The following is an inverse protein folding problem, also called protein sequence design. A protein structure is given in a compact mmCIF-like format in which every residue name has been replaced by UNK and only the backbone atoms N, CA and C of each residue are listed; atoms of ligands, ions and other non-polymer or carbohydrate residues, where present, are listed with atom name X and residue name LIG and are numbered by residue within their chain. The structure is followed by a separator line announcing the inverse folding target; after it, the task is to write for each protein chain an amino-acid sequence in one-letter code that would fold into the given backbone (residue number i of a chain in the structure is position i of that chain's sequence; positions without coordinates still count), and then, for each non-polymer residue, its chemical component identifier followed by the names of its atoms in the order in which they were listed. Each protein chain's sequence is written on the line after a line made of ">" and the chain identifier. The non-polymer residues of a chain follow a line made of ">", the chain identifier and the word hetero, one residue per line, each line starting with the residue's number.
data_IF_616413947819
#
_entry.id   IF_616413947819
#
_cell.length_a   1.000
_cell.length_b   1.000
_cell.length_c   1.000
_cell.angle_alpha   90.00
_cell.angle_beta   90.00
_cell.angle_gamma   90.00
#
_symmetry.space_group_name_H-M   'P 1'
#
loop_
_entity.id
_entity.type
_entity.pdbx_description
1 polymer ?
#
# COMPACT_ATOMS: atom_id res chain seq x y z
N UNK A 1 -32.11 -21.73 16.91
CA UNK A 1 -30.52 -21.78 17.86
C UNK A 1 -29.71 -20.56 17.63
N UNK A 2 -29.59 -19.53 18.70
CA UNK A 2 -28.76 -18.62 18.58
C UNK A 2 -27.71 -17.86 17.99
N UNK A 3 -26.97 -19.28 17.49
CA UNK A 3 -25.74 -19.69 17.22
C UNK A 3 -25.75 -19.34 15.61
N UNK A 4 -26.64 -19.45 14.69
CA UNK A 4 -26.64 -19.97 12.99
C UNK A 4 -27.14 -17.96 13.06
N UNK A 5 -27.37 -17.44 13.56
CA UNK A 5 -27.59 -15.35 13.34
C UNK A 5 -26.26 -14.88 13.71
N UNK A 6 -25.59 -15.16 14.61
CA UNK A 6 -24.32 -14.83 14.67
C UNK A 6 -22.98 -15.01 13.82
N UNK A 7 -23.23 -16.56 13.22
CA UNK A 7 -22.34 -17.05 12.38
C UNK A 7 -22.15 -16.80 11.06
N UNK A 8 -24.39 -16.06 10.56
CA UNK A 8 -24.15 -15.26 9.21
C UNK A 8 -24.01 -14.15 9.72
N UNK A 9 -23.68 -13.35 10.96
CA UNK A 9 -23.70 -11.97 10.88
C UNK A 9 -21.78 -11.90 10.94
N UNK A 10 -21.20 -12.88 11.56
CA UNK A 10 -19.56 -12.81 11.62
C UNK A 10 -19.15 -13.19 10.19
N UNK A 11 -20.10 -14.08 9.10
CA UNK A 11 -19.38 -14.42 7.52
C UNK A 11 -19.81 -12.84 6.82
N UNK A 12 -20.75 -12.51 7.13
CA UNK A 12 -20.97 -11.06 6.51
C UNK A 12 -19.80 -9.72 7.12
N UNK A 13 -19.48 -9.46 8.16
CA UNK A 13 -18.60 -8.72 8.58
C UNK A 13 -17.09 -9.68 8.09
N UNK A 14 -17.08 -10.69 7.86
CA UNK A 14 -15.71 -11.14 7.26
C UNK A 14 -15.81 -10.86 5.80
N UNK A 15 -16.41 -11.30 5.00
CA UNK A 15 -16.33 -10.80 3.50
C UNK A 15 -16.35 -9.21 3.32
N UNK A 16 -17.09 -8.53 4.00
CA UNK A 16 -16.85 -7.11 4.10
C UNK A 16 -15.52 -6.52 4.77
N UNK A 17 -14.45 -7.16 5.55
CA UNK A 17 -13.04 -7.23 5.86
C UNK A 17 -12.56 -7.81 4.85
N UNK A 18 -12.41 -8.69 4.16
CA UNK A 18 -11.82 -9.54 3.30
C UNK A 18 -12.03 -8.30 1.82
N UNK A 19 -13.35 -7.85 1.42
CA UNK A 19 -13.16 -6.90 0.98
C UNK A 19 -12.56 -5.81 1.13
N UNK A 20 -12.31 -5.19 2.22
CA UNK A 20 -11.82 -3.52 1.85
C UNK A 20 -10.38 -4.24 2.13
N UNK A 21 -10.39 -5.32 3.06
CA UNK A 21 -8.22 -5.26 2.40
C UNK A 21 -7.80 -5.65 1.47
N UNK A 22 -8.65 -6.56 0.99
CA UNK A 22 -8.24 -6.81 -1.06
C UNK A 22 -8.04 -5.45 -1.83
N UNK A 23 -9.31 -4.31 -1.29
CA UNK A 23 -8.90 -2.86 -2.36
C UNK A 23 -7.80 -2.26 -1.87
N UNK A 24 -7.77 -1.90 -0.04
CA UNK A 24 -6.20 -1.07 0.65
C UNK A 24 -5.00 -1.93 -0.19
N UNK A 25 -4.78 -3.30 -0.06
CA UNK A 25 -3.33 -3.96 -1.08
C UNK A 25 -3.73 -3.62 -2.14
N UNK A 26 -4.66 -3.20 -2.88
CA UNK A 26 -4.52 -3.26 -4.18
C UNK A 26 -3.55 -1.82 -4.58
N UNK A 27 -4.81 -0.90 -3.88
CA UNK A 27 -4.02 0.35 -3.63
C UNK A 27 -2.68 0.87 -3.25
N UNK A 28 -2.08 0.01 -2.62
CA UNK A 28 -0.70 -0.24 -2.47
C UNK A 28 0.00 -0.85 -3.25
N UNK A 29 -0.35 -1.57 -3.80
CA UNK A 29 0.38 -2.20 -5.19
C UNK A 29 0.36 -1.18 -6.52
N UNK A 30 -0.90 -0.86 -6.46
CA UNK A 30 -0.78 0.06 -7.55
C UNK A 30 -0.13 1.72 -7.59
N UNK A 31 -0.11 1.98 -6.12
CA UNK A 31 1.15 2.88 -6.10
C UNK A 31 2.61 2.89 -6.06
N UNK A 32 2.72 1.96 -5.58
CA UNK A 32 4.31 0.86 -5.69
C UNK A 32 4.45 1.18 -7.34
N UNK A 33 3.96 0.30 -8.19
CA UNK A 33 3.68 0.25 -9.50
C UNK A 33 4.22 1.27 -9.79
N UNK A 34 3.09 2.42 -10.13
CA UNK A 34 3.48 4.03 -10.29
C UNK A 34 4.50 4.72 -10.61
N UNK A 35 4.61 4.48 -9.09
CA UNK A 35 6.17 5.25 -8.83
C UNK A 35 7.64 4.44 -9.53
N UNK A 36 7.73 3.11 -9.27
CA UNK A 36 8.74 2.12 -10.10
C UNK A 36 8.27 2.61 -11.88
N UNK A 37 7.28 2.87 -12.38
CA UNK A 37 7.11 3.07 -13.56
C UNK A 37 7.81 4.70 -14.10
N UNK A 38 7.14 5.33 -12.82
CA UNK A 38 8.17 7.10 -13.29
C UNK A 38 9.42 6.96 -12.92
N UNK A 39 9.95 6.05 -12.05
CA UNK A 39 11.07 5.84 -11.77
C UNK A 39 11.95 5.05 -12.87
N UNK A 40 11.73 4.31 -13.79
CA UNK A 40 12.02 3.76 -14.95
C UNK A 40 11.93 4.84 -16.47
N UNK A 41 11.47 5.99 -16.15
CA UNK A 41 10.39 6.66 -17.50
C UNK A 41 11.52 8.23 -16.75
N UNK A 42 12.17 8.50 -16.29
CA UNK A 42 13.47 9.50 -16.02
C UNK A 42 12.32 10.96 -15.91
N UNK A 43 11.36 10.69 -15.03
CA UNK A 43 10.41 11.92 -15.03
C UNK A 43 10.78 12.18 -13.26
N UNK A 44 11.73 12.93 -12.66
CA UNK A 44 11.76 12.94 -11.78
C UNK A 44 10.95 14.22 -10.71
N UNK A 45 10.01 14.93 -11.62
CA UNK A 45 9.10 15.47 -10.67
C UNK A 45 7.49 14.56 -10.58
N UNK A 46 7.47 13.85 -11.58
CA UNK A 46 6.60 12.69 -10.91
C UNK A 46 6.98 11.60 -10.12
N UNK A 47 8.22 11.49 -9.98
CA UNK A 47 8.44 11.02 -8.86
C UNK A 47 8.53 11.83 -7.28
N UNK A 48 8.91 12.76 -7.33
CA UNK A 48 8.72 13.54 -6.50
C UNK A 48 7.47 13.75 -5.85
N UNK A 49 6.39 13.77 -6.66
CA UNK A 49 5.42 14.09 -6.34
C UNK A 49 4.74 12.25 -5.63
N UNK A 50 4.94 11.43 -6.69
CA UNK A 50 4.35 9.79 -6.20
C UNK A 50 4.99 9.30 -4.84
N UNK A 51 6.49 9.75 -4.60
CA UNK A 51 6.82 9.04 -3.36
C UNK A 51 5.68 9.52 -2.00
N UNK A 52 5.45 10.94 -1.92
CA UNK A 52 4.79 11.41 -0.30
C UNK A 52 3.53 10.36 -0.69
N UNK A 53 2.72 10.48 -1.88
CA UNK A 53 1.51 9.39 -1.81
C UNK A 53 1.66 8.36 -1.85
N UNK A 54 2.65 7.46 -2.40
CA UNK A 54 3.16 6.29 -1.82
C UNK A 54 3.11 5.83 0.11
N UNK A 55 3.85 6.63 0.23
CA UNK A 55 4.05 6.16 1.77
C UNK A 55 3.08 6.44 2.35
N UNK A 56 2.37 7.13 2.21
CA UNK A 56 0.57 7.62 3.25
C UNK A 56 0.05 6.22 2.38
N UNK A 57 -0.36 5.93 1.43
CA UNK A 57 -0.90 5.01 1.00
C UNK A 57 -0.21 3.56 2.15
N UNK A 58 1.30 3.55 2.43
CA UNK A 58 1.49 2.65 2.84
C UNK A 58 1.22 2.56 4.45
N UNK A 59 1.42 3.74 4.90
CA UNK A 59 1.08 4.05 6.44
C UNK A 59 -0.89 3.89 6.94
N UNK A 60 -1.41 4.02 5.78
CA UNK A 60 -2.54 3.86 5.74
C UNK A 60 -2.82 2.14 5.87
N UNK A 61 -2.56 1.70 4.85
CA UNK A 61 -2.56 0.07 5.14
C UNK A 61 -1.90 -0.59 6.13
N UNK A 62 -1.09 -0.16 6.99
CA UNK A 62 -0.58 -0.44 8.45
C UNK A 62 -1.57 -0.10 9.25
N UNK A 63 -2.18 1.26 9.56
CA UNK A 63 -3.48 1.48 10.33
C UNK A 63 -4.57 0.64 10.34
N UNK A 64 -4.89 0.23 9.16
CA UNK A 64 -6.09 -1.05 8.61
C UNK A 64 -5.70 -1.82 9.14
N UNK A 65 -4.70 -2.39 9.27
CA UNK A 65 -4.09 -3.71 9.36
C UNK A 65 -4.31 -4.72 8.34
N UNK A 66 -4.15 -4.41 7.44
CA UNK A 66 -3.31 -4.82 6.13
C UNK A 66 -1.91 -4.88 5.93
N UNK A 67 -1.34 -4.36 6.46
CA UNK A 67 -0.07 -4.33 6.34
C UNK A 67 0.59 -4.57 7.42
N UNK A 68 1.76 -5.31 7.47
CA UNK A 68 2.49 -5.46 9.23
C UNK A 68 3.53 -3.96 8.58
N UNK A 69 3.56 -3.45 9.75
CA UNK A 69 4.91 -2.41 9.97
C UNK A 69 6.35 -2.77 9.45
N UNK A 70 6.41 -4.16 9.65
CA UNK A 70 7.71 -4.37 9.42
C UNK A 70 8.11 -4.29 7.78
N UNK A 71 7.04 -5.07 6.94
CA UNK A 71 6.92 -4.98 5.92
C UNK A 71 6.74 -3.46 5.25
N UNK A 72 6.04 -2.77 5.94
CA UNK A 72 5.54 -1.41 5.25
C UNK A 72 6.96 -0.75 5.56
N UNK A 73 7.63 -0.99 6.81
CA UNK A 73 9.06 -0.05 6.84
C UNK A 73 10.13 -0.71 5.43
N UNK A 74 9.93 -2.00 5.39
CA UNK A 74 10.91 -2.13 4.43
C UNK A 74 10.43 -1.64 3.13
N UNK A 75 9.31 -1.79 2.64
CA UNK A 75 8.81 -0.68 1.40
C UNK A 75 9.22 0.46 1.22
N UNK A 76 9.10 1.11 2.23
CA UNK A 76 9.20 2.90 2.58
C UNK A 76 10.88 3.05 2.32
N UNK A 77 11.59 1.89 2.91
CA UNK A 77 13.20 1.91 2.70
C UNK A 77 13.55 1.70 1.52
N UNK A 78 13.19 0.90 1.05
CA UNK A 78 13.21 0.28 -0.75
C UNK A 78 13.09 1.75 -1.35
N UNK A 79 11.45 2.03 -1.42
CA UNK A 79 11.38 2.83 -2.44
C UNK A 79 12.22 4.33 -2.01
N UNK A 80 12.47 4.67 -1.07
CA UNK A 80 12.71 6.51 -0.51
C UNK A 80 14.83 5.53 -1.31
N UNK A 81 15.45 4.79 -0.62
CA UNK A 81 16.66 4.28 -1.35
C UNK A 81 16.48 4.60 -2.88
N UNK A 82 15.67 3.82 -3.83
CA UNK A 82 15.21 4.06 -5.51
C UNK A 82 15.45 5.08 -5.82
N UNK A 83 14.32 5.93 -4.88
CA UNK A 83 14.21 7.35 -5.56
C UNK A 83 15.78 8.44 -4.91
N UNK A 84 16.06 8.64 -4.52
CA UNK A 84 17.77 8.51 -4.28
C UNK A 84 18.52 8.51 -5.00
N UNK A 85 18.56 7.34 -5.36
CA UNK A 85 19.64 6.55 -6.04
C UNK A 85 19.66 6.96 -7.57
N UNK A 86 18.00 7.28 -8.27
CA UNK A 86 18.27 7.78 -9.74
C UNK A 86 17.99 9.74 -9.39
N UNK A 87 18.22 10.00 -8.14
CA UNK A 87 18.10 10.96 -8.06
C UNK A 87 19.93 11.68 -7.99
N UNK A 88 20.72 10.72 -7.46
CA UNK A 88 21.99 10.88 -7.61
C UNK A 88 22.97 10.56 -8.88
N UNK A 89 21.89 9.71 -9.75
CA UNK A 89 22.39 9.22 -11.26
C UNK A 89 22.32 10.81 -12.39
N UNK A 90 21.46 11.80 -11.90
CA UNK A 90 21.07 12.54 -12.69
C UNK A 90 22.19 13.83 -12.03
#
# INVERSE_FOLDING_TARGET
>A
MPNHKSAEKRQRQNEKRRLVNRNNRGRVRTGIKKLRAALGGDDAGQVQELLPQTISLIDKAVQKGVLHRNAAARYKSRLTVHVNEAAAAK
#
